data_IF_111726758539
#
_entry.id   IF_111726758539
#
_cell.length_a   1.000
_cell.length_b   1.000
_cell.length_c   1.000
_cell.angle_alpha   90.00
_cell.angle_beta   90.00
_cell.angle_gamma   90.00
#
_symmetry.space_group_name_H-M   'P 1'
#
loop_
_entity.id
_entity.type
_entity.pdbx_description
1 polymer ?
#
# COMPACT_ATOMS: atom_id res chain seq x y z
N UNK A 1 -11.28 11.14 18.53
CA UNK A 1 -11.41 10.71 17.88
C UNK A 1 -11.53 10.15 17.27
N UNK A 2 -12.26 8.97 16.93
CA UNK A 2 -12.55 8.39 16.23
C UNK A 2 -12.82 8.34 14.69
N UNK A 3 -12.39 9.79 14.46
CA UNK A 3 -12.46 10.02 13.06
C UNK A 3 -11.84 8.87 12.40
N UNK A 4 -10.55 7.47 13.05
CA UNK A 4 -10.14 7.41 11.91
C UNK A 4 -10.52 6.01 10.95
N UNK A 5 -12.34 6.11 11.66
CA UNK A 5 -13.54 5.62 10.92
C UNK A 5 -13.48 6.14 9.85
N UNK A 6 -13.23 6.82 9.05
CA UNK A 6 -13.61 7.07 7.80
C UNK A 6 -12.49 6.98 6.98
N UNK A 7 -11.15 6.74 7.35
CA UNK A 7 -10.11 5.95 6.24
C UNK A 7 -10.21 4.89 6.30
N UNK A 8 -10.06 4.28 5.32
CA UNK A 8 -9.56 2.72 4.69
C UNK A 8 -8.69 2.51 5.36
N UNK A 9 -8.35 1.34 6.67
CA UNK A 9 -7.53 1.04 7.01
C UNK A 9 -7.06 -0.53 6.82
N UNK A 10 -5.78 -1.18 6.29
CA UNK A 10 -6.02 -2.16 6.31
C UNK A 10 -6.11 -3.81 7.37
N UNK A 11 -6.57 -4.59 7.20
CA UNK A 11 -6.93 -5.51 8.44
C UNK A 11 -5.40 -5.70 9.02
N UNK A 12 -4.21 -5.51 7.63
CA UNK A 12 -3.19 -6.06 8.38
C UNK A 12 -2.64 -4.60 8.21
N UNK A 13 -2.15 -4.06 8.51
CA UNK A 13 -1.02 -2.87 8.28
C UNK A 13 0.48 -3.08 7.29
N UNK A 14 0.69 -4.12 8.23
CA UNK A 14 1.94 -4.71 7.73
C UNK A 14 2.31 -4.95 6.00
N UNK A 15 0.97 -5.67 5.41
CA UNK A 15 0.74 -6.08 4.72
C UNK A 15 -0.10 -5.92 3.52
N UNK A 16 0.43 -5.61 2.19
CA UNK A 16 -0.76 -4.93 1.07
C UNK A 16 -1.59 -6.29 0.57
N UNK A 17 -2.77 -5.84 0.61
CA UNK A 17 -3.89 -6.83 0.09
C UNK A 17 -4.65 -6.21 -1.49
N UNK A 18 -3.35 -6.87 -2.53
CA UNK A 18 -3.74 -6.54 -3.67
C UNK A 18 -4.80 -6.52 -4.43
N UNK A 19 -5.83 -7.92 -3.71
CA UNK A 19 -7.44 -7.88 -3.70
C UNK A 19 -8.38 -7.08 -3.73
N UNK A 20 -7.73 -6.04 -2.72
CA UNK A 20 -9.00 -4.65 -1.99
C UNK A 20 -8.46 -4.09 -2.66
N UNK A 21 -9.50 -3.03 -3.46
CA UNK A 21 -9.37 -2.09 -4.22
C UNK A 21 -9.13 -0.85 -3.10
N UNK A 22 -9.84 -0.70 -1.85
CA UNK A 22 -9.22 -0.23 -0.83
C UNK A 22 -8.57 0.09 -0.21
N UNK A 23 -7.98 -1.02 0.16
CA UNK A 23 -6.68 -1.06 0.11
C UNK A 23 -5.51 -0.58 -1.42
N UNK A 24 -5.44 -1.16 -2.21
CA UNK A 24 -4.67 -0.34 -3.12
C UNK A 24 -4.46 1.31 -3.34
N UNK A 25 -6.14 1.69 -2.83
CA UNK A 25 -5.96 2.98 -2.85
C UNK A 25 -5.51 3.44 -2.05
N UNK A 26 -5.53 3.24 -0.81
CA UNK A 26 -4.47 3.48 0.73
C UNK A 26 -3.32 3.48 0.40
N UNK A 27 -2.97 2.71 0.24
CA UNK A 27 -1.37 2.39 -0.33
C UNK A 27 -0.79 3.52 -1.26
N UNK A 28 -1.68 3.61 -2.27
CA UNK A 28 -0.80 4.19 -3.55
C UNK A 28 -1.02 5.57 -3.12
N UNK A 29 -2.06 5.94 -2.37
CA UNK A 29 -2.42 7.49 -1.84
C UNK A 29 -0.83 7.61 -0.78
N UNK A 30 -1.02 6.69 0.21
CA UNK A 30 0.09 6.94 1.52
C UNK A 30 1.78 6.77 0.75
N UNK A 31 1.67 6.33 -0.12
CA UNK A 31 3.19 6.03 -0.85
C UNK A 31 3.45 6.97 -2.33
N UNK A 32 2.55 7.69 -2.24
CA UNK A 32 2.45 8.48 -3.19
C UNK A 32 2.42 7.83 -4.52
N UNK A 33 2.03 6.57 -5.45
CA UNK A 33 2.45 6.48 -6.30
C UNK A 33 1.21 5.81 -7.39
N UNK A 34 1.30 5.07 -8.40
CA UNK A 34 0.23 4.91 -9.17
C UNK A 34 -0.12 3.62 -8.44
N UNK A 35 -1.00 3.54 -8.79
CA UNK A 35 -1.21 1.39 -8.78
C UNK A 35 -0.15 1.08 -9.68
N UNK A 36 -0.23 1.52 -11.06
CA UNK A 36 0.82 0.69 -11.68
C UNK A 36 2.18 -0.15 -10.70
N UNK A 37 2.47 1.15 -10.24
CA UNK A 37 4.34 1.41 -9.38
C UNK A 37 3.85 -0.15 -7.98
N UNK A 38 2.64 0.37 -7.60
CA UNK A 38 2.55 -0.17 -6.89
C UNK A 38 2.70 -1.75 -6.44
N UNK A 39 1.81 -2.54 -7.74
CA UNK A 39 2.01 -3.55 -8.37
C UNK A 39 3.16 -4.38 -8.64
N UNK A 40 3.69 -3.22 -9.48
CA UNK A 40 5.29 -3.43 -9.89
C UNK A 40 6.11 -3.93 -8.32
N UNK A 41 5.69 -2.67 -7.63
CA UNK A 41 6.42 -3.04 -6.52
C UNK A 41 6.82 -4.26 -5.70
N UNK A 42 4.84 -4.79 -5.74
CA UNK A 42 4.39 -5.73 -4.70
C UNK A 42 5.31 -7.41 -5.63
N UNK A 43 5.31 -6.63 -6.81
CA UNK A 43 5.48 -8.01 -7.30
C UNK A 43 7.40 -8.23 -7.58
N UNK A 44 7.95 -7.06 -7.08
CA UNK A 44 9.41 -7.58 -6.69
C UNK A 44 9.61 -7.49 -5.19
N UNK A 45 9.40 -7.36 -4.69
CA UNK A 45 9.41 -7.74 -3.32
C UNK A 45 8.95 -7.93 -2.41
N UNK A 46 7.83 -8.24 -2.84
CA UNK A 46 6.16 -8.75 -1.95
C UNK A 46 5.74 -8.10 -1.36
N UNK A 47 4.28 -8.65 -1.00
CA UNK A 47 3.59 -7.48 -0.42
C UNK A 47 3.64 -7.31 1.08
N UNK A 48 4.72 -6.82 1.67
CA UNK A 48 5.35 -6.71 2.58
C UNK A 48 5.54 -4.99 2.54
N UNK A 49 4.62 -4.08 3.22
CA UNK A 49 4.87 -2.74 3.20
C UNK A 49 5.83 -1.95 3.26
N UNK A 50 6.89 -1.83 4.58
CA UNK A 50 8.08 -1.65 4.47
C UNK A 50 8.90 -2.09 3.18
N UNK A 51 8.90 -2.85 2.65
CA UNK A 51 10.14 -3.04 1.79
C UNK A 51 9.50 -2.96 0.26
N UNK A 52 8.13 -2.31 -0.01
CA UNK A 52 7.54 -1.99 -0.61
C UNK A 52 7.82 -0.43 -0.72
N UNK A 53 7.78 0.05 0.49
CA UNK A 53 8.01 1.80 0.78
C UNK A 53 9.01 1.84 0.22
N UNK A 54 10.23 0.77 0.67
CA UNK A 54 11.64 1.61 0.36
C UNK A 54 11.74 0.87 -1.03
N UNK A 55 11.76 0.26 -1.87
CA UNK A 55 11.41 0.02 -3.21
C UNK A 55 11.50 1.50 -3.74
N UNK A 56 9.94 1.40 -3.66
CA UNK A 56 9.91 2.69 -3.95
C UNK A 56 9.97 4.10 -4.02
N UNK A 57 10.77 4.10 -2.92
CA UNK A 57 11.96 5.20 -2.33
C UNK A 57 12.98 5.02 -3.33
N UNK A 58 13.40 4.49 -3.57
CA UNK A 58 14.67 4.03 -4.12
C UNK A 58 14.44 4.54 -6.15
N UNK A 59 13.20 4.26 -6.51
CA UNK A 59 13.02 4.62 -7.74
C UNK A 59 12.55 6.03 -7.96
#
# INVERSE_FOLDING_TARGET
>A
MADDNTKPVPADPGRINMSDDREIRYWTTKFGCTKAELVSAVGSVGPIATKVQAYLKRS
#
